data_IF_791331453704
#
_entry.id   IF_791331453704
#
_cell.length_a   1.000
_cell.length_b   1.000
_cell.length_c   1.000
_cell.angle_alpha   90.00
_cell.angle_beta   90.00
_cell.angle_gamma   90.00
#
_symmetry.space_group_name_H-M   'P 1'
#
loop_
_entity.id
_entity.type
_entity.pdbx_description
1 polymer ?
#
# COMPACT_ATOMS: atom_id res chain seq x y z
N UNK A 1 -43.56 29.14 -30.33
CA UNK A 1 -43.02 28.19 -30.33
C UNK A 1 -41.59 28.17 -31.04
N UNK A 2 -40.95 28.81 -29.77
CA UNK A 2 -39.13 28.55 -30.24
C UNK A 2 -38.35 28.27 -29.04
N UNK A 3 -38.68 27.71 -28.53
CA UNK A 3 -38.27 26.39 -27.19
C UNK A 3 -38.39 25.04 -27.58
N UNK A 4 -38.79 24.58 -28.60
CA UNK A 4 -38.22 23.13 -29.30
C UNK A 4 -37.34 23.45 -30.61
N UNK A 5 -36.86 24.36 -31.28
CA UNK A 5 -35.74 24.17 -31.99
C UNK A 5 -34.37 24.41 -31.00
N UNK A 6 -34.53 24.78 -30.00
CA UNK A 6 -33.20 24.93 -29.10
C UNK A 6 -32.73 23.48 -28.53
N UNK A 7 -34.02 23.12 -28.27
CA UNK A 7 -33.83 21.59 -27.78
C UNK A 7 -33.26 20.22 -29.00
N UNK A 8 -33.82 20.45 -30.24
CA UNK A 8 -33.34 20.13 -31.64
C UNK A 8 -32.06 20.52 -31.87
N UNK A 9 -31.78 21.40 -31.43
CA UNK A 9 -30.04 21.68 -32.15
C UNK A 9 -29.14 20.96 -30.82
N UNK A 10 -29.51 20.99 -29.45
CA UNK A 10 -28.39 20.36 -28.45
C UNK A 10 -28.68 18.62 -28.62
N UNK A 11 -29.93 18.38 -29.39
CA UNK A 11 -29.51 17.05 -29.30
C UNK A 11 -29.27 16.37 -30.47
N UNK A 12 -28.90 17.10 -31.85
CA UNK A 12 -28.14 17.29 -32.92
C UNK A 12 -26.70 17.39 -33.08
N UNK A 13 -26.16 18.36 -31.73
CA UNK A 13 -24.90 18.35 -32.05
C UNK A 13 -24.73 17.78 -30.87
N UNK A 14 -25.00 16.75 -29.85
CA UNK A 14 -24.44 15.32 -29.28
C UNK A 14 -24.15 14.20 -30.53
N UNK A 15 -23.54 13.55 -30.60
CA UNK A 15 -22.95 12.21 -31.60
C UNK A 15 -24.07 11.52 -31.02
N UNK A 16 -24.81 10.88 -32.19
CA UNK A 16 -25.61 9.80 -31.48
C UNK A 16 -24.95 8.21 -31.34
N UNK A 17 -23.77 8.62 -31.94
CA UNK A 17 -22.43 7.23 -31.79
C UNK A 17 -21.42 7.50 -31.12
N UNK A 18 -22.06 6.96 -29.89
CA UNK A 18 -21.09 6.41 -28.60
C UNK A 18 -20.48 5.13 -28.73
N UNK A 19 -20.53 4.78 -29.88
CA UNK A 19 -19.47 3.69 -30.74
C UNK A 19 -18.17 3.78 -30.79
N UNK A 20 -18.27 5.35 -31.14
CA UNK A 20 -16.48 5.09 -31.30
C UNK A 20 -15.34 6.05 -30.61
N UNK A 21 -16.24 6.33 -29.10
CA UNK A 21 -14.81 6.35 -28.16
C UNK A 21 -15.53 5.89 -26.72
N UNK A 22 -14.93 4.53 -26.84
CA UNK A 22 -14.91 3.98 -25.90
C UNK A 22 -13.49 4.08 -25.03
N UNK A 23 -13.56 4.97 -23.88
CA UNK A 23 -11.90 5.04 -23.90
C UNK A 23 -11.47 3.75 -23.11
N UNK A 24 -9.84 3.35 -23.72
CA UNK A 24 -9.27 1.69 -23.60
C UNK A 24 -9.05 2.03 -21.67
N UNK A 25 -9.74 0.65 -21.06
CA UNK A 25 -9.47 0.65 -19.76
C UNK A 25 -8.10 1.13 -19.23
N UNK A 26 -8.19 1.69 -18.50
CA UNK A 26 -6.81 2.04 -18.00
C UNK A 26 -6.45 0.55 -16.39
N UNK A 27 -5.44 0.39 -17.31
CA UNK A 27 -5.11 -1.36 -16.44
C UNK A 27 -3.95 -0.54 -15.08
N UNK A 28 -3.46 0.77 -15.73
CA UNK A 28 -2.65 1.35 -14.64
C UNK A 28 -3.06 1.76 -13.50
N UNK A 29 -4.47 2.30 -13.65
CA UNK A 29 -5.30 2.34 -12.54
C UNK A 29 -5.13 1.96 -10.62
N UNK A 30 -5.83 0.35 -11.21
CA UNK A 30 -5.57 -0.77 -9.94
C UNK A 30 -4.19 -1.02 -9.25
N UNK A 31 -3.28 -0.86 -10.52
CA UNK A 31 -1.85 -0.83 -10.48
C UNK A 31 -1.37 0.51 -9.56
N UNK A 32 -1.62 1.13 -9.65
CA UNK A 32 -1.40 2.73 -9.16
C UNK A 32 -1.99 2.37 -7.28
N UNK A 33 -3.10 1.97 -7.21
CA UNK A 33 -4.07 1.66 -6.13
C UNK A 33 -3.05 1.13 -5.28
N UNK A 34 -2.86 -0.28 -5.96
CA UNK A 34 -1.91 -1.19 -4.93
C UNK A 34 -0.84 -0.56 -4.50
N UNK A 35 0.11 0.46 -5.44
CA UNK A 35 1.42 0.94 -4.89
C UNK A 35 0.84 2.40 -4.14
N UNK A 36 -0.16 2.71 -4.01
CA UNK A 36 -0.86 3.48 -3.13
C UNK A 36 -0.78 2.85 -1.55
N UNK A 37 -1.65 1.84 -1.79
CA UNK A 37 -1.60 0.95 -0.51
C UNK A 37 -0.40 0.45 0.44
N UNK A 38 0.44 0.21 -0.14
CA UNK A 38 1.74 -0.70 -0.15
C UNK A 38 2.87 0.75 0.29
N UNK A 39 2.82 1.89 -0.45
CA UNK A 39 3.63 3.24 0.14
C UNK A 39 2.86 3.79 1.33
N UNK A 40 1.67 3.54 1.53
CA UNK A 40 0.70 3.83 2.92
C UNK A 40 1.03 3.05 4.51
N UNK A 41 0.99 1.26 3.51
CA UNK A 41 1.22 0.97 4.48
C UNK A 41 2.66 0.67 5.54
N UNK A 42 3.79 0.99 4.05
CA UNK A 42 5.15 1.05 4.99
C UNK A 42 5.25 2.25 6.08
N UNK A 43 4.81 3.57 5.20
CA UNK A 43 4.94 4.76 5.98
C UNK A 43 3.97 3.89 7.60
N UNK A 44 3.07 3.73 7.81
CA UNK A 44 1.99 3.07 8.80
C UNK A 44 3.40 2.39 9.42
N UNK A 45 3.88 1.20 9.07
CA UNK A 45 4.91 0.03 9.90
C UNK A 45 5.89 1.44 10.22
N UNK A 46 6.50 1.98 9.80
CA UNK A 46 7.73 3.20 10.19
C UNK A 46 7.39 4.04 11.17
N UNK A 47 5.93 4.54 11.20
CA UNK A 47 5.39 5.39 12.57
C UNK A 47 5.44 4.32 13.32
N UNK A 48 5.13 3.22 13.60
CA UNK A 48 3.93 2.01 14.63
C UNK A 48 5.27 2.01 15.22
N UNK A 49 6.45 1.58 14.13
CA UNK A 49 8.00 1.80 15.31
C UNK A 49 8.48 2.77 15.92
N UNK A 50 8.60 3.62 15.36
CA UNK A 50 8.89 4.99 15.91
C UNK A 50 8.33 5.20 17.11
N UNK A 51 7.00 4.73 17.09
CA UNK A 51 6.13 5.04 18.42
C UNK A 51 6.15 4.57 19.28
N UNK A 52 6.95 3.04 19.11
CA UNK A 52 7.06 2.09 20.41
C UNK A 52 8.10 2.87 21.66
N UNK A 53 8.70 3.79 21.04
CA UNK A 53 9.76 4.39 22.24
C UNK A 53 10.57 3.65 22.81
N UNK A 54 11.15 2.73 22.02
CA UNK A 54 11.90 1.50 22.50
C UNK A 54 13.29 1.54 21.71
N UNK A 55 12.92 1.56 20.10
CA UNK A 55 14.38 2.71 19.42
C UNK A 55 15.32 3.44 19.94
N UNK A 56 16.37 3.04 19.90
CA UNK A 56 17.91 3.83 20.93
C UNK A 56 17.78 5.43 20.63
N UNK A 57 17.15 5.78 21.91
CA UNK A 57 16.92 7.49 22.38
C UNK A 57 17.60 8.37 21.23
N UNK A 58 17.97 8.36 20.14
CA UNK A 58 18.15 9.25 19.01
C UNK A 58 18.12 9.02 17.82
N UNK A 59 17.43 7.25 17.48
CA UNK A 59 17.26 6.92 16.21
C UNK A 59 15.90 7.04 16.09
N UNK A 60 15.78 7.39 14.77
CA UNK A 60 14.13 7.22 14.10
C UNK A 60 14.38 6.64 12.87
N UNK A 61 13.80 5.63 12.53
CA UNK A 61 13.66 4.79 11.95
C UNK A 61 12.98 5.46 10.74
N UNK A 62 14.06 5.88 9.07
CA UNK A 62 13.82 6.81 8.04
C UNK A 62 12.88 5.52 6.93
N UNK A 63 13.00 4.70 7.17
CA UNK A 63 13.02 3.36 5.85
C UNK A 63 11.88 2.56 6.44
N UNK A 64 11.53 1.56 5.55
CA UNK A 64 11.37 0.24 5.78
C UNK A 64 12.24 -0.75 5.85
N UNK A 65 13.55 -0.48 5.35
CA UNK A 65 14.41 -0.91 5.70
C UNK A 65 15.18 -1.25 6.61
N UNK A 66 15.00 -0.01 7.31
CA UNK A 66 15.51 -0.23 8.89
C UNK A 66 14.41 -0.87 9.44
N UNK A 67 13.26 -0.66 9.53
CA UNK A 67 12.08 -1.54 10.13
C UNK A 67 12.34 -2.85 10.08
N UNK A 68 12.79 -3.45 8.89
CA UNK A 68 13.08 -5.09 8.48
C UNK A 68 14.45 -5.47 9.76
N UNK A 69 15.67 -3.89 9.83
CA UNK A 69 16.57 -4.05 9.99
C UNK A 69 16.35 -4.69 11.92
N UNK A 70 15.55 -3.96 12.79
CA UNK A 70 14.87 -4.04 13.39
C UNK A 70 14.22 -5.02 13.90
N UNK A 71 13.14 -5.49 13.12
CA UNK A 71 12.51 -6.83 13.45
C UNK A 71 13.55 -8.35 13.31
N UNK A 72 14.74 -8.04 12.77
CA UNK A 72 15.50 -9.48 12.52
C UNK A 72 16.77 -9.27 13.83
N UNK A 73 16.43 -7.90 14.51
CA UNK A 73 17.39 -8.32 15.80
C UNK A 73 18.67 -7.49 15.12
N UNK A 74 19.05 -7.00 14.52
CA UNK A 74 20.50 -6.33 13.73
C UNK A 74 20.52 -5.05 13.99
N UNK A 75 20.58 -4.52 15.48
CA UNK A 75 20.67 -3.24 15.63
C UNK A 75 21.47 -3.38 17.01
N UNK A 76 22.53 -1.76 17.31
CA UNK A 76 23.11 -1.80 18.33
C UNK A 76 22.66 -1.77 19.46
N UNK A 77 21.65 -1.91 19.85
CA UNK A 77 20.76 -2.12 21.11
C UNK A 77 21.54 -2.65 22.21
N UNK A 78 22.36 -1.67 22.85
CA UNK A 78 23.29 -2.54 24.12
C UNK A 78 22.22 -2.57 25.36
N UNK A 79 22.56 -3.60 26.04
CA UNK A 79 21.78 -3.91 27.00
C UNK A 79 20.39 -4.99 27.11
N UNK A 80 20.11 -5.84 26.33
CA UNK A 80 19.38 -6.09 26.21
C UNK A 80 19.73 -7.85 26.11
N UNK A 81 19.34 -9.19 26.88
CA UNK A 81 19.33 -10.18 26.62
C UNK A 81 18.05 -10.57 25.77
N UNK A 82 19.19 -11.77 24.83
CA UNK A 82 17.58 -12.47 24.25
C UNK A 82 17.42 -12.56 22.94
N UNK A 83 16.55 -12.92 22.07
CA UNK A 83 16.08 -12.34 20.66
C UNK A 83 15.69 -11.21 20.77
N UNK A 84 16.13 -10.09 20.49
CA UNK A 84 15.75 -8.52 20.16
C UNK A 84 14.90 -8.60 18.97
N UNK A 85 15.13 -9.20 17.60
CA UNK A 85 14.09 -9.43 16.53
C UNK A 85 12.71 -9.40 17.39
N UNK A 86 12.86 -10.75 18.18
CA UNK A 86 10.86 -11.47 18.32
C UNK A 86 10.40 -10.13 19.56
N UNK A 87 10.96 -9.43 20.13
CA UNK A 87 10.44 -8.34 20.74
C UNK A 87 10.09 -7.19 19.65
N UNK A 88 10.73 -6.99 18.78
CA UNK A 88 10.27 -5.75 18.06
C UNK A 88 8.53 -6.03 16.99
N UNK A 89 9.18 -7.83 16.82
CA UNK A 89 7.41 -8.87 15.93
C UNK A 89 6.71 -8.35 17.30
N UNK A 90 6.61 -8.70 18.31
CA UNK A 90 5.77 -8.47 19.03
C UNK A 90 4.97 -6.91 19.14
N UNK A 91 5.70 -6.39 19.10
CA UNK A 91 5.12 -5.01 19.81
C UNK A 91 4.79 -4.60 18.78
N UNK A 92 5.61 -5.07 17.20
CA UNK A 92 4.33 -4.16 15.86
C UNK A 92 3.04 -5.14 15.72
N UNK A 93 3.20 -6.24 16.16
CA UNK A 93 2.01 -7.09 16.18
C UNK A 93 0.90 -6.44 16.80
N UNK A 94 1.15 -5.76 18.37
CA UNK A 94 0.20 -5.57 19.15
C UNK A 94 -0.35 -4.42 18.22
N UNK A 95 0.79 -3.29 18.05
CA UNK A 95 0.24 -1.98 17.76
C UNK A 95 -0.80 -2.54 16.47
N UNK A 96 -0.52 -3.19 15.48
CA UNK A 96 -1.26 -3.42 14.15
C UNK A 96 -2.54 -4.03 15.08
N UNK A 97 -2.91 -4.40 16.39
CA UNK A 97 -4.11 -5.11 16.67
C UNK A 97 -4.62 -3.35 17.34
N UNK A 98 -4.01 -3.07 18.28
CA UNK A 98 -4.23 -2.45 18.45
C UNK A 98 -5.25 -0.69 17.67
N UNK A 99 -4.17 -0.92 17.02
CA UNK A 99 -4.30 0.66 15.78
C UNK A 99 -5.51 0.49 14.91
N UNK A 100 -5.74 -0.90 14.04
CA UNK A 100 -6.36 -1.75 13.05
C UNK A 100 -7.73 -2.82 13.58
N UNK A 101 -7.45 -3.25 14.54
CA UNK A 101 -8.33 -4.46 15.04
C UNK A 101 -7.86 -5.53 13.93
N UNK A 102 -6.90 -5.87 13.35
CA UNK A 102 -6.50 -6.63 12.72
C UNK A 102 -5.93 -8.25 13.31
N UNK A 103 -7.36 -9.02 13.84
CA UNK A 103 -6.71 -10.31 14.27
C UNK A 103 -6.02 -11.52 13.49
N UNK A 104 -5.09 -11.97 14.00
CA UNK A 104 -4.24 -13.21 13.23
C UNK A 104 -2.80 -12.64 12.93
N UNK A 105 -2.62 -11.32 12.98
CA UNK A 105 -0.92 -10.54 12.76
C UNK A 105 -0.25 -11.29 13.99
N UNK A 106 0.89 -12.48 14.30
CA UNK A 106 1.86 -12.33 15.24
C UNK A 106 3.04 -12.19 15.22
N UNK A 107 3.55 -12.38 15.98
CA UNK A 107 5.24 -12.23 15.72
C UNK A 107 5.65 -13.03 14.73
N UNK A 108 5.08 -14.50 14.92
CA UNK A 108 5.90 -15.29 13.49
C UNK A 108 6.09 -14.73 12.22
N UNK A 109 4.32 -14.04 12.17
CA UNK A 109 4.29 -13.67 10.72
C UNK A 109 4.44 -11.96 9.87
N UNK A 110 4.52 -11.30 11.24
CA UNK A 110 4.49 -10.45 10.78
C UNK A 110 5.56 -9.93 10.06
N UNK A 111 6.81 -10.41 9.67
CA UNK A 111 7.91 -10.30 9.29
C UNK A 111 7.92 -10.32 7.38
N UNK A 112 7.06 -11.86 7.33
CA UNK A 112 5.99 -11.98 6.02
C UNK A 112 5.17 -10.56 5.53
N UNK A 113 4.45 -10.43 6.22
CA UNK A 113 4.11 -8.91 5.65
C UNK A 113 4.23 -7.60 5.66
N UNK A 114 5.21 -7.64 6.35
CA UNK A 114 6.43 -6.08 6.03
C UNK A 114 7.44 -6.53 4.82
N UNK A 115 7.67 -7.83 4.49
CA UNK A 115 8.44 -8.22 3.18
C UNK A 115 6.82 -8.10 2.22
N UNK A 116 6.23 -9.06 2.22
CA UNK A 116 5.08 -8.80 1.53
C UNK A 116 4.86 -7.33 0.76
N UNK A 117 4.58 -5.98 1.64
CA UNK A 117 4.89 -4.54 1.38
C UNK A 117 5.54 -4.20 0.88
N UNK A 118 7.06 -4.68 1.38
CA UNK A 118 8.18 -4.51 0.35
C UNK A 118 7.82 -4.49 -0.76
N UNK A 119 8.14 -6.47 -1.81
CA UNK A 119 7.22 -6.87 -2.45
C UNK A 119 6.26 -6.34 -3.13
N UNK A 120 5.24 -5.64 -3.13
CA UNK A 120 4.07 -5.28 -3.59
C UNK A 120 4.74 -3.94 -3.74
N UNK A 121 5.18 -2.71 -2.99
CA UNK A 121 5.70 -1.30 -3.93
C UNK A 121 6.86 -1.58 -4.78
N UNK A 122 7.83 -2.49 -4.74
CA UNK A 122 8.59 -2.70 -5.82
C UNK A 122 7.89 -2.85 -6.82
N UNK A 123 7.42 -4.08 -7.09
CA UNK A 123 6.27 -4.86 -8.10
C UNK A 123 5.43 -3.88 -8.83
N UNK A 124 4.82 -3.03 -8.13
CA UNK A 124 4.06 -1.99 -8.47
C UNK A 124 4.97 -1.23 -9.34
N UNK A 125 5.68 -0.47 -8.67
CA UNK A 125 6.14 0.59 -9.45
C UNK A 125 7.15 -0.08 -10.46
N UNK A 126 7.59 -0.99 -10.25
CA UNK A 126 8.41 -1.06 -12.03
C UNK A 126 7.31 -1.11 -12.78
N UNK A 127 6.04 -1.93 -12.70
CA UNK A 127 4.81 -1.84 -13.26
C UNK A 127 4.73 -0.72 -14.20
N UNK A 128 4.41 0.68 -13.12
CA UNK A 128 4.18 1.79 -13.36
C UNK A 128 5.07 2.31 -13.73
N UNK A 129 6.40 2.22 -13.51
CA UNK A 129 7.40 2.92 -14.52
C UNK A 129 7.71 2.16 -16.06
N UNK A 130 7.59 1.10 -15.89
CA UNK A 130 7.72 0.95 -17.49
C UNK A 130 6.11 0.83 -18.32
N UNK A 131 5.02 1.38 -17.94
CA UNK A 131 4.29 1.90 -18.30
C UNK A 131 3.77 2.81 -19.18
N UNK A 132 4.49 4.04 -18.46
CA UNK A 132 4.88 5.43 -18.87
C UNK A 132 3.41 5.91 -19.57
N UNK A 133 3.58 6.86 -20.59
CA UNK A 133 2.35 7.43 -21.28
C UNK A 133 1.30 6.08 -21.89
N UNK A 134 1.30 4.88 -21.86
CA UNK A 134 0.75 3.72 -22.79
C UNK A 134 0.13 2.58 -20.88
N UNK A 135 -0.77 3.48 -20.01
CA UNK A 135 -1.95 2.95 -18.82
C UNK A 135 -2.40 1.61 -19.63
N UNK A 136 -2.78 1.90 -20.60
CA UNK A 136 -3.84 0.24 -20.73
C UNK A 136 -2.79 -0.81 -21.18
N UNK A 137 -1.54 -1.07 -20.96
CA UNK A 137 -0.83 -1.79 -20.61
C UNK A 137 -0.06 -2.45 -19.40
N UNK A 138 -0.43 -2.00 -18.53
CA UNK A 138 -0.07 -2.53 -17.31
C UNK A 138 -0.25 -3.76 -16.83
N UNK A 139 0.68 -4.66 -16.22
CA UNK A 139 0.74 -6.06 -16.11
C UNK A 139 -0.45 -5.96 -14.68
N UNK A 140 -1.16 -7.29 -14.77
CA UNK A 140 -1.67 -7.48 -13.69
C UNK A 140 -0.76 -7.96 -12.45
N UNK A 141 -0.98 -7.63 -11.66
CA UNK A 141 -0.34 -7.82 -10.39
C UNK A 141 -0.89 -8.76 -9.14
N UNK A 142 -0.62 -9.58 -8.91
CA UNK A 142 -0.88 -10.63 -8.05
C UNK A 142 -1.02 -11.01 -6.64
N UNK A 143 -1.83 -10.36 -5.57
CA UNK A 143 -1.38 -10.25 -4.28
C UNK A 143 -2.81 -11.25 -3.61
N UNK A 144 -1.89 -11.74 -2.57
CA UNK A 144 -2.79 -12.55 -1.61
C UNK A 144 -4.09 -11.78 -1.00
N UNK A 145 -5.04 -12.18 -1.52
CA UNK A 145 -6.68 -11.37 -0.90
C UNK A 145 -6.41 -10.94 0.71
N UNK A 146 -6.07 -11.76 1.26
CA UNK A 146 -5.66 -11.59 2.74
C UNK A 146 -5.07 -10.70 2.93
N UNK A 147 -3.71 -11.14 2.07
CA UNK A 147 -2.35 -9.85 2.77
C UNK A 147 -3.39 -8.82 2.35
N UNK A 148 -3.55 -8.44 0.88
CA UNK A 148 -4.49 -6.94 0.46
C UNK A 148 -5.26 -6.51 1.06
N UNK A 149 -6.23 -7.28 1.87
CA UNK A 149 -6.80 -6.74 3.06
C UNK A 149 -6.51 -6.07 4.29
N UNK A 150 -5.61 -6.76 4.77
CA UNK A 150 -4.71 -6.46 5.93
C UNK A 150 -3.88 -5.34 5.73
N UNK A 151 -3.45 -5.03 4.41
CA UNK A 151 -2.61 -3.87 4.04
C UNK A 151 -3.48 -2.49 3.65
N UNK A 152 -4.79 -2.87 3.17
CA UNK A 152 -5.57 -2.04 2.55
C UNK A 152 -6.29 -0.98 4.06
N UNK A 153 -6.55 -2.03 5.03
CA UNK A 153 -7.33 -1.77 6.68
C UNK A 153 -5.95 -0.52 7.34
N UNK A 154 -4.62 -1.28 6.96
CA UNK A 154 -3.72 -0.52 7.22
C UNK A 154 -3.32 0.96 6.96
N UNK A 155 -3.51 0.95 5.22
CA UNK A 155 -3.57 2.06 4.90
C UNK A 155 -4.62 3.23 4.80
N UNK A 156 -5.75 2.52 5.74
CA UNK A 156 -6.98 3.51 5.43
C UNK A 156 -7.71 3.45 4.42
N UNK A 157 -7.73 2.72 3.32
CA UNK A 157 -7.95 2.59 2.08
C UNK A 157 -9.33 1.77 1.39
N UNK A 158 -10.21 1.84 1.28
CA UNK A 158 -11.08 1.17 1.40
C UNK A 158 -11.36 0.73 -0.16
#
# INVERSE_FOLDING_TARGET
MTSQLGYDLLRASTPKNSKYYQPKPDRAAPVSQLNRIALVASERFILMMNNTQLLTRNHRLASINEVVDYLLGNHDDFGMSGDRGDFYRRKLAEQIYTNFGIHNITHTNIMNLVYDTIKLEESTRLALAQCGIERTWAPPIQVDPQVLDVLARIADMQ
#
